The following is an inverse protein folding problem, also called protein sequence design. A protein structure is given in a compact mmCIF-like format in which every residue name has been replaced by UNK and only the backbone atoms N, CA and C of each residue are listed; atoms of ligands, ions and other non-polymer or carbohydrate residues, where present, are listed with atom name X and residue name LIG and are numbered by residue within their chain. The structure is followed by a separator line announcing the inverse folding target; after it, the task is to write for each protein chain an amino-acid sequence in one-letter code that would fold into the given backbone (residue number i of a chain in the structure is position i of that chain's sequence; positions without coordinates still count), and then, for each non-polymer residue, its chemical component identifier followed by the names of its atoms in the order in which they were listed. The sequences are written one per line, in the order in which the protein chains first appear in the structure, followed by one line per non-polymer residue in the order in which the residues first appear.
data_IF_208447925040
#
_entry.id   IF_208447925040
#
_cell.length_a   1.000
_cell.length_b   1.000
_cell.length_c   1.000
_cell.angle_alpha   90.00
_cell.angle_beta   90.00
_cell.angle_gamma   90.00
#
_symmetry.space_group_name_H-M   'P 1'
#
loop_
_entity.id
_entity.type
_entity.pdbx_description
1 polymer ?
#
# COMPACT_ATOMS: atom_id res chain seq x y z
N UNK A 1 -7.55 19.36 12.65
CA UNK A 1 -8.06 17.86 12.26
C UNK A 1 -6.88 17.07 11.64
N UNK A 2 -6.31 16.10 11.86
CA UNK A 2 -5.29 15.45 11.44
C UNK A 2 -5.33 14.31 11.02
N UNK A 3 -4.87 13.71 9.95
CA UNK A 3 -4.89 12.20 9.08
C UNK A 3 -3.61 11.84 8.59
N UNK A 4 -2.74 11.22 9.25
CA UNK A 4 -1.26 10.38 8.66
C UNK A 4 -1.30 9.29 8.16
N UNK A 5 -2.30 8.68 7.91
CA UNK A 5 -2.58 7.80 7.37
C UNK A 5 -3.76 7.17 6.09
N UNK A 6 -2.98 7.87 5.18
CA UNK A 6 -3.81 7.82 3.69
C UNK A 6 -3.34 7.75 2.23
N UNK A 7 -3.80 6.61 1.65
CA UNK A 7 -3.91 6.12 0.32
C UNK A 7 -4.31 6.83 -0.95
N UNK A 8 -2.93 6.93 -2.07
CA UNK A 8 -3.87 7.41 -3.26
C UNK A 8 -3.73 6.38 -4.04
N UNK A 9 -3.93 6.54 -5.31
CA UNK A 9 -3.91 5.56 -6.67
C UNK A 9 -3.14 4.83 -7.44
N UNK A 10 -1.74 5.68 -6.29
CA UNK A 10 -0.25 5.30 -6.41
C UNK A 10 0.24 4.32 -5.46
N UNK A 11 -0.73 3.51 -4.77
CA UNK A 11 -0.75 2.27 -4.39
C UNK A 11 -2.00 1.70 -4.70
N UNK A 12 -2.63 1.62 -3.30
CA UNK A 12 -4.50 0.53 -3.36
C UNK A 12 -5.45 1.74 -2.74
N UNK A 13 -5.49 3.11 -2.78
CA UNK A 13 -6.20 4.09 -2.54
C UNK A 13 -7.02 4.10 -3.92
N UNK A 14 -8.39 4.81 -4.01
CA UNK A 14 -8.88 5.12 -5.14
C UNK A 14 -9.04 6.71 -5.62
N UNK A 15 -8.60 7.77 -4.86
CA UNK A 15 -8.31 9.11 -5.34
C UNK A 15 -7.03 8.95 -5.99
N UNK A 16 -6.36 10.09 -6.76
CA UNK A 16 -5.42 10.81 -6.76
C UNK A 16 -5.06 11.62 -5.82
N UNK A 17 -3.63 11.78 -5.83
CA UNK A 17 -3.20 13.07 -4.67
C UNK A 17 -3.42 14.19 -4.49
N UNK A 18 -3.94 14.82 -5.51
CA UNK A 18 -4.80 15.66 -6.00
C UNK A 18 -5.75 15.68 -4.98
N UNK A 19 -7.06 15.12 -5.69
CA UNK A 19 -8.24 14.26 -5.33
C UNK A 19 -8.37 14.28 -4.06
N UNK A 20 -7.69 13.77 -3.67
CA UNK A 20 -7.49 13.09 -1.51
C UNK A 20 -6.88 14.26 -1.14
N UNK A 21 -6.39 15.44 -1.61
CA UNK A 21 -5.75 17.27 -0.64
C UNK A 21 -6.83 17.74 -0.75
N UNK A 22 -7.66 17.35 -2.35
CA UNK A 22 -9.07 18.23 -2.05
C UNK A 22 -10.27 18.16 -1.51
N UNK A 23 -10.23 16.71 -0.87
CA UNK A 23 -11.39 15.86 0.21
C UNK A 23 -10.70 16.45 1.66
N UNK A 24 -9.52 16.65 1.82
CA UNK A 24 -9.43 16.75 3.00
C UNK A 24 -9.20 17.92 3.59
N UNK A 25 -9.14 19.04 2.86
CA UNK A 25 -9.50 20.48 3.00
C UNK A 25 -10.94 20.59 3.02
N UNK A 26 -11.74 19.80 1.99
CA UNK A 26 -13.42 20.43 2.06
C UNK A 26 -13.88 19.47 3.51
N UNK A 27 -12.96 18.26 4.16
CA UNK A 27 -13.18 18.09 5.12
C UNK A 27 -12.92 18.63 6.91
N UNK A 28 -12.20 19.57 6.57
CA UNK A 28 -11.03 20.46 7.75
C UNK A 28 -10.20 19.59 7.74
N UNK A 29 -9.44 18.88 7.76
CA UNK A 29 -8.17 18.50 7.62
C UNK A 29 -7.21 19.26 7.59
N UNK A 30 -6.69 19.77 8.65
CA UNK A 30 -5.31 20.92 8.64
C UNK A 30 -4.01 19.75 8.39
N UNK A 31 -3.76 18.93 8.51
CA UNK A 31 -2.64 18.12 8.09
C UNK A 31 -2.90 16.60 7.79
N UNK A 32 -2.14 16.31 6.74
CA UNK A 32 -2.61 14.86 5.61
C UNK A 32 -1.07 14.52 5.46
N UNK A 33 -1.32 13.28 5.71
CA UNK A 33 0.23 11.77 5.19
C UNK A 33 -0.33 11.35 3.78
N UNK A 34 0.55 11.27 3.10
CA UNK A 34 0.24 10.75 2.18
C UNK A 34 1.17 9.32 2.09
N UNK A 35 0.89 8.21 2.41
CA UNK A 35 1.60 6.80 2.80
C UNK A 35 1.20 5.73 1.88
N UNK A 36 1.34 5.55 0.97
CA UNK A 36 1.26 4.93 -0.18
C UNK A 36 1.95 3.73 0.20
N UNK A 37 1.52 2.47 -0.08
CA UNK A 37 2.11 1.25 -0.18
C UNK A 37 3.94 0.95 -0.62
N UNK A 38 4.58 0.95 0.17
CA UNK A 38 5.80 0.84 -0.88
C UNK A 38 6.67 1.66 -1.78
N UNK A 39 5.98 3.35 -1.20
CA UNK A 39 5.84 3.88 -3.11
C UNK A 39 6.02 5.60 -2.42
N UNK A 40 6.63 6.28 -2.93
CA UNK A 40 6.69 8.04 -2.82
C UNK A 40 6.33 8.76 -4.13
N UNK A 41 5.34 7.99 -4.56
CA UNK A 41 5.07 8.49 -6.17
C UNK A 41 4.39 9.37 -6.24
N UNK A 42 3.59 9.27 -5.31
CA UNK A 42 2.22 10.28 -5.43
C UNK A 42 2.59 11.70 -4.46
N UNK A 43 4.19 11.76 -4.51
CA UNK A 43 4.28 13.05 -3.42
C UNK A 43 4.29 14.22 -4.48
N UNK A 44 4.58 14.14 -5.20
CA UNK A 44 5.08 15.30 -6.20
C UNK A 44 4.05 15.76 -6.72
N UNK A 45 2.62 15.22 -6.77
CA UNK A 45 1.23 15.08 -7.50
C UNK A 45 0.40 16.00 -5.93
N UNK A 46 0.75 15.45 -5.20
CA UNK A 46 0.37 15.81 -3.51
C UNK A 46 0.88 16.99 -3.11
N UNK A 47 2.23 17.58 -3.16
CA UNK A 47 3.13 18.62 -3.01
C UNK A 47 2.85 20.30 -4.10
N UNK A 48 2.39 19.73 -5.34
CA UNK A 48 1.69 20.62 -6.45
C UNK A 48 -0.08 21.09 -6.27
N UNK A 49 -0.97 20.16 -5.58
CA UNK A 49 -2.13 20.18 -4.88
C UNK A 49 -2.33 21.05 -4.47
N UNK A 50 -1.27 21.27 -2.65
CA UNK A 50 -1.25 21.93 -1.59
C UNK A 50 -1.85 23.44 -2.03
N UNK A 51 -2.54 23.48 -0.44
CA UNK A 51 -3.25 25.24 -0.47
C UNK A 51 -3.34 25.43 1.01
N UNK A 52 -3.16 26.92 0.82
CA UNK A 52 -3.56 27.42 2.64
C UNK A 52 -4.63 26.51 3.32
N UNK A 53 -3.70 26.20 4.35
CA UNK A 53 -4.69 25.72 5.47
C UNK A 53 -4.40 24.73 5.81
N UNK A 54 -3.80 23.28 4.81
CA UNK A 54 -3.16 22.27 5.02
C UNK A 54 -2.03 22.07 5.06
N UNK A 55 -1.86 21.04 6.06
CA UNK A 55 -0.07 20.84 6.02
C UNK A 55 0.32 19.43 5.16
N UNK A 56 0.86 19.51 4.68
CA UNK A 56 1.36 17.84 3.92
C UNK A 56 2.24 16.83 5.02
N UNK A 57 2.80 15.95 5.25
CA UNK A 57 3.18 14.84 5.68
C UNK A 57 4.25 13.91 4.64
N UNK A 58 4.70 14.18 4.02
CA UNK A 58 5.50 13.45 2.97
C UNK A 58 6.24 11.70 3.74
N UNK A 59 4.86 10.91 3.32
CA UNK A 59 5.41 9.83 3.75
C UNK A 59 5.06 8.18 2.99
N UNK A 60 5.40 6.69 3.54
CA UNK A 60 4.90 5.71 3.05
C UNK A 60 4.58 4.61 4.00
N UNK A 61 3.52 3.86 3.50
CA UNK A 61 3.77 2.59 4.72
C UNK A 61 4.84 1.48 3.52
N UNK A 62 5.45 0.96 4.43
CA UNK A 62 6.36 -0.17 4.35
C UNK A 62 5.82 -1.64 4.55
N UNK A 63 5.51 -1.95 3.48
CA UNK A 63 5.22 -3.76 4.15
C UNK A 63 6.54 -4.72 4.96
N UNK A 64 6.50 -4.96 5.86
CA UNK A 64 7.03 -5.31 6.40
C UNK A 64 6.64 -7.19 7.10
N UNK A 65 7.72 -8.12 7.69
CA UNK A 65 7.17 -9.47 7.89
C UNK A 65 8.47 -9.46 9.21
N UNK A 66 7.69 -10.34 9.95
CA UNK A 66 8.64 -10.46 11.22
C UNK A 66 9.60 -12.04 10.76
N UNK A 67 10.25 -12.51 11.48
CA UNK A 67 10.96 -13.81 11.23
C UNK A 67 10.22 -14.99 11.26
N UNK A 68 8.98 -14.79 12.49
CA UNK A 68 7.90 -15.84 12.27
C UNK A 68 6.69 -15.75 11.36
N UNK A 69 6.82 -14.72 10.29
CA UNK A 69 6.15 -14.65 8.94
C UNK A 69 5.09 -13.84 9.10
N UNK A 70 4.90 -12.75 10.44
CA UNK A 70 3.67 -12.12 10.58
C UNK A 70 3.92 -10.68 9.56
N UNK A 71 2.81 -10.12 8.70
CA UNK A 71 2.59 -9.22 8.17
C UNK A 71 2.73 -7.91 9.38
N UNK A 72 3.66 -6.58 9.20
CA UNK A 72 3.24 -5.62 9.72
C UNK A 72 3.66 -4.31 9.18
N UNK A 73 2.89 -3.12 9.35
CA UNK A 73 3.49 -2.50 8.28
C UNK A 73 3.82 -1.09 9.21
N UNK A 74 5.22 -0.66 8.75
CA UNK A 74 5.21 0.68 9.11
C UNK A 74 5.28 1.80 8.55
N UNK A 75 4.57 2.66 9.02
CA UNK A 75 5.02 4.33 8.37
C UNK A 75 6.12 4.73 8.57
N UNK A 76 6.89 5.10 7.49
CA UNK A 76 7.89 5.97 7.74
C UNK A 76 7.34 7.28 6.98
N UNK A 77 7.54 8.76 7.58
CA UNK A 77 6.95 9.98 7.84
C UNK A 77 8.48 10.70 7.94
N UNK A 78 8.02 11.69 6.55
CA UNK A 78 9.61 13.11 6.61
C UNK A 78 10.72 12.53 6.44
N UNK A 79 10.80 11.04 5.89
CA UNK A 79 12.30 10.54 4.96
C UNK A 79 12.62 11.49 3.90
N UNK A 80 13.95 11.44 3.60
CA UNK A 80 14.94 11.85 3.05
C UNK A 80 14.64 10.69 1.58
N UNK A 81 13.99 11.04 0.51
CA UNK A 81 13.61 10.52 -0.66
C UNK A 81 14.85 10.02 -1.34
N UNK A 82 15.84 10.93 -1.04
CA UNK A 82 17.42 10.43 -1.88
C UNK A 82 18.14 9.14 -1.11
N UNK A 83 17.47 9.05 0.04
CA UNK A 83 18.07 7.74 0.36
C UNK A 83 18.03 6.62 0.08
N UNK A 84 19.06 6.30 -0.47
CA UNK A 84 19.76 5.08 -1.58
C UNK A 84 19.07 3.54 -0.94
N UNK A 85 19.44 3.47 0.25
CA UNK A 85 19.22 2.14 0.67
C UNK A 85 17.70 1.34 0.90
N UNK A 86 16.91 3.26 1.52
CA UNK A 86 15.57 3.14 1.78
C UNK A 86 14.51 2.69 0.39
N UNK A 87 14.90 3.89 -0.35
CA UNK A 87 14.45 3.66 -1.82
C UNK A 87 14.77 2.32 -2.49
N UNK A 88 15.99 1.80 -2.74
CA UNK A 88 16.33 0.20 -3.02
C UNK A 88 15.78 -1.26 -1.95
N UNK A 89 14.95 -0.98 -0.98
CA UNK A 89 14.80 -1.26 0.09
C UNK A 89 12.54 -1.37 -0.74
N UNK A 90 12.29 -0.43 -0.76
CA UNK A 90 11.16 0.00 -1.18
C UNK A 90 10.62 -0.33 -2.38
N UNK A 91 11.80 -0.23 -3.38
CA UNK A 91 11.66 -0.85 -5.03
C UNK A 91 11.31 -2.43 -4.85
N UNK A 92 12.40 -3.28 -4.03
CA UNK A 92 12.25 -4.71 -3.54
C UNK A 92 11.42 -5.21 -3.35
N UNK A 93 10.80 -4.27 -2.35
CA UNK A 93 9.25 -4.71 -1.69
C UNK A 93 8.22 -4.95 -3.04
N UNK A 94 8.53 -3.73 -3.48
CA UNK A 94 7.28 -3.26 -5.26
C UNK A 94 7.68 -4.47 -5.69
N UNK A 95 9.10 -5.17 -6.95
CA UNK A 95 9.49 -6.05 -7.75
C UNK A 95 8.69 -7.26 -7.17
N UNK A 96 8.64 -7.78 -6.28
CA UNK A 96 8.64 -8.84 -5.36
C UNK A 96 6.62 -9.20 -5.70
N UNK A 97 6.26 -8.14 -6.11
CA UNK A 97 4.45 -7.87 -5.91
C UNK A 97 3.58 -8.60 -7.08
N UNK A 98 4.36 -8.71 -8.46
CA UNK A 98 3.66 -9.14 -9.98
C UNK A 98 3.93 -10.89 -9.30
N UNK A 99 5.31 -11.46 -9.78
CA UNK A 99 5.46 -12.49 -9.10
C UNK A 99 4.67 -13.15 -7.91
N UNK A 100 4.69 -12.60 -6.67
CA UNK A 100 3.41 -13.22 -5.96
C UNK A 100 2.42 -12.77 -6.14
N UNK A 101 1.69 -12.03 -7.35
CA UNK A 101 0.29 -11.93 -7.54
C UNK A 101 -0.17 -13.23 -8.88
N UNK A 102 0.82 -13.50 -9.16
CA UNK A 102 0.68 -14.75 -10.55
C UNK A 102 0.54 -16.12 -9.36
N UNK A 103 1.14 -16.08 -8.34
CA UNK A 103 1.12 -17.35 -7.54
C UNK A 103 -0.24 -17.63 -6.67
N UNK A 104 -0.89 -16.11 -6.07
CA UNK A 104 -2.07 -16.00 -5.61
C UNK A 104 -3.18 -16.59 -6.48
N UNK A 105 -3.05 -16.23 -7.41
CA UNK A 105 -4.40 -15.86 -8.79
C UNK A 105 -4.01 -17.78 -9.48
N UNK A 106 -2.64 -18.43 -9.91
CA UNK A 106 -3.08 -19.64 -9.86
C UNK A 106 -3.43 -20.89 -8.08
N UNK A 107 -3.54 -20.34 -7.36
CA UNK A 107 -3.92 -21.45 -6.03
C UNK A 107 -5.18 -20.69 -6.43
N UNK A 108 -5.77 -19.86 -6.73
CA UNK A 108 -7.40 -19.05 -6.63
C UNK A 108 -8.07 -20.54 -8.06
N UNK A 109 -7.29 -19.98 -9.04
CA UNK A 109 -8.03 -20.99 -10.11
C UNK A 109 -7.79 -22.30 -9.82
N UNK A 110 -6.75 -22.87 -9.33
CA UNK A 110 -6.95 -24.33 -8.51
C UNK A 110 -8.50 -24.65 -8.09
N UNK A 111 -8.57 -23.75 -7.25
CA UNK A 111 -9.74 -23.88 -6.40
C UNK A 111 -11.61 -23.81 -7.55
N UNK A 112 -11.38 -23.25 -8.09
CA UNK A 112 -12.23 -23.26 -9.64
C UNK A 112 -12.80 -21.90 -9.27
N UNK A 113 -11.82 -20.83 -9.47
CA UNK A 113 -11.96 -19.68 -9.27
C UNK A 113 -11.99 -18.96 -10.65
N UNK A 114 -12.54 -18.73 -11.78
CA UNK A 114 -11.40 -18.35 -13.09
C UNK A 114 -11.15 -16.54 -13.02
N UNK A 115 -10.15 -15.95 -12.62
CA UNK A 115 -9.17 -14.85 -12.09
C UNK A 115 -8.26 -14.82 -12.84
N UNK A 116 -7.88 -13.84 -13.82
CA UNK A 116 -6.23 -13.69 -14.45
C UNK A 116 -5.88 -12.64 -14.07
N UNK A 117 -4.52 -12.33 -14.60
CA UNK A 117 -3.50 -11.07 -14.05
C UNK A 117 -3.92 -10.05 -14.95
N UNK A 118 -4.55 -10.12 -16.10
CA UNK A 118 -5.28 -8.84 -16.59
C UNK A 118 -6.71 -8.58 -15.99
N UNK A 119 -6.99 -9.26 -15.42
CA UNK A 119 -8.24 -8.68 -14.54
C UNK A 119 -7.94 -7.95 -13.51
N UNK A 120 -6.44 -8.21 -12.77
CA UNK A 120 -6.33 -7.81 -11.65
C UNK A 120 -5.16 -6.38 -11.82
N UNK A 121 -4.66 -6.29 -13.16
CA UNK A 121 -4.06 -5.08 -13.49
C UNK A 121 -4.92 -4.09 -14.02
N UNK A 122 -6.41 -4.32 -14.55
CA UNK A 122 -7.35 -3.66 -14.84
C UNK A 122 -7.85 -3.17 -13.70
N UNK A 123 -7.55 -3.13 -12.49
CA UNK A 123 -7.97 -2.48 -10.98
C UNK A 123 -6.65 -1.57 -10.94
N UNK A 124 -5.61 -1.26 -11.47
CA UNK A 124 -4.46 -0.89 -11.13
C UNK A 124 -4.57 0.56 -12.15
N UNK A 125 -4.20 1.52 -11.08
CA UNK A 125 -3.67 2.83 -11.86
C UNK A 125 -2.13 2.58 -12.53
N UNK A 126 -2.15 3.57 -13.40
CA UNK A 126 -0.48 3.55 -14.08
C UNK A 126 0.02 4.16 -12.99
N UNK A 127 1.44 3.41 -12.45
CA UNK A 127 2.67 3.51 -11.58
C UNK A 127 1.93 3.09 -10.24
N UNK A 128 0.95 2.56 -9.89
CA UNK A 128 0.38 2.19 -8.96
C UNK A 128 1.19 0.86 -8.33
N UNK A 129 1.55 0.74 -6.67
CA UNK A 129 1.75 -0.37 -6.33
C UNK A 129 0.84 -1.40 -6.37
N UNK A 130 1.11 -2.63 -7.07
CA UNK A 130 0.24 -3.69 -6.79
C UNK A 130 -0.13 -4.46 -5.74
N UNK A 131 -1.41 -5.13 -5.45
CA UNK A 131 -1.52 -5.45 -4.00
C UNK A 131 -2.85 -6.52 -4.21
N UNK A 132 -2.88 -7.05 -3.35
CA UNK A 132 -4.10 -8.05 -2.85
C UNK A 132 -5.67 -7.00 -3.03
N UNK A 133 -5.22 -5.42 -2.61
CA UNK A 133 -6.64 -4.71 -2.47
C UNK A 133 -6.93 -5.15 -4.51
N UNK A 134 -6.01 -5.13 -5.20
CA UNK A 134 -6.56 -5.09 -6.50
C UNK A 134 -6.87 -6.25 -7.15
N UNK A 135 -6.52 -7.17 -6.44
CA UNK A 135 -7.07 -8.40 -6.78
C UNK A 135 -8.79 -8.73 -6.01
N UNK A 136 -8.93 -8.10 -5.02
CA UNK A 136 -9.94 -8.26 -3.98
C UNK A 136 -10.90 -7.72 -5.17
N UNK A 137 -11.23 -6.32 -5.49
CA UNK A 137 -11.94 -5.33 -6.34
C UNK A 137 -11.46 -6.04 -7.87
N UNK A 138 -10.84 -7.30 -8.05
CA UNK A 138 -11.49 -7.48 -9.77
C UNK A 138 -12.34 -9.29 -9.20
N UNK A 139 -11.94 -9.57 -7.97
CA UNK A 139 -12.91 -10.95 -7.82
C UNK A 139 -14.27 -10.14 -7.75
N UNK A 140 -14.39 -8.66 -6.77
CA UNK A 140 -15.65 -8.06 -6.52
C UNK A 140 -16.38 -7.80 -8.17
N UNK A 141 -15.59 -7.35 -9.19
CA UNK A 141 -16.13 -7.40 -10.83
C UNK A 141 -16.73 -7.96 -11.10
N UNK A 142 -15.97 -9.72 -11.00
CA UNK A 142 -16.23 -10.92 -11.59
C UNK A 142 -17.52 -11.05 -10.70
N UNK A 143 -17.83 -10.32 -9.65
CA UNK A 143 -19.03 -11.21 -9.05
C UNK A 143 -18.35 -12.35 -7.70
N UNK A 144 -17.61 -12.14 -7.89
CA UNK A 144 -16.88 -13.72 -6.57
C UNK A 144 -17.52 -13.57 -5.51
N UNK A 145 -17.04 -12.26 -4.96
CA UNK A 145 -17.51 -11.64 -3.81
C UNK A 145 -17.86 -10.56 -3.86
N UNK A 146 -18.93 -9.71 -2.42
CA UNK A 146 -19.83 -8.95 -3.09
C UNK A 146 -19.02 -7.45 -2.45
N UNK A 147 -17.69 -7.20 -2.07
CA UNK A 147 -16.53 -6.43 -1.18
C UNK A 147 -15.34 -6.67 -1.38
N UNK A 148 -14.97 -5.55 -1.03
CA UNK A 148 -13.20 -5.64 -0.90
C UNK A 148 -12.94 -6.13 0.41
N UNK A 149 -14.34 -5.75 1.70
CA UNK A 149 -13.86 -6.30 3.13
C UNK A 149 -13.53 -7.63 3.05
N UNK A 150 -15.41 -8.45 2.36
CA UNK A 150 -15.33 -10.13 2.15
C UNK A 150 -14.58 -11.01 1.33
N UNK A 151 -13.72 -10.09 0.60
CA UNK A 151 -12.38 -10.48 -0.53
C UNK A 151 -11.46 -11.19 1.11
N UNK A 152 -10.78 -10.18 1.46
CA UNK A 152 -10.31 -10.02 2.99
C UNK A 152 -10.35 -11.16 3.97
N UNK A 153 -11.84 -10.87 4.23
CA UNK A 153 -12.11 -12.15 5.24
C UNK A 153 -12.07 -13.37 4.69
N UNK A 154 -12.74 -13.67 3.59
CA UNK A 154 -12.95 -15.09 3.15
C UNK A 154 -11.63 -15.65 2.14
N UNK A 155 -10.78 -15.00 1.97
CA UNK A 155 -10.08 -15.40 0.75
C UNK A 155 -8.58 -14.55 0.83
N UNK A 156 -8.39 -13.56 1.15
CA UNK A 156 -7.32 -12.72 0.83
C UNK A 156 -6.30 -12.41 2.43
N UNK A 157 -7.11 -13.08 3.39
CA UNK A 157 -6.29 -12.68 4.55
C UNK A 157 -5.19 -13.58 4.91
N UNK A 158 -3.99 -13.22 5.57
CA UNK A 158 -2.69 -14.09 5.69
C UNK A 158 -2.59 -15.61 6.01
N UNK A 159 -4.66 -15.94 6.72
CA UNK A 159 -4.29 -17.44 7.00
C UNK A 159 -4.84 -18.10 6.15
N UNK A 160 -5.36 -17.60 4.77
CA UNK A 160 -5.70 -18.14 3.25
C UNK A 160 -5.14 -19.31 3.01
N UNK A 161 -5.58 -20.39 2.30
CA UNK A 161 -5.47 -21.06 1.83
C UNK A 161 -4.34 -20.45 0.31
N UNK A 162 -5.14 -19.73 -0.01
CA UNK A 162 -4.47 -18.42 -1.12
C UNK A 162 -2.95 -17.50 -1.31
N UNK A 163 -2.60 -17.63 0.26
CA UNK A 163 -1.99 -16.49 0.73
C UNK A 163 -0.57 -17.06 0.03
N UNK A 164 0.38 -16.26 -0.07
CA UNK A 164 1.54 -16.41 -1.05
C UNK A 164 2.25 -15.30 -0.17
N UNK A 165 3.50 -15.60 0.17
CA UNK A 165 4.68 -14.70 1.66
C UNK A 165 5.41 -14.28 -0.14
N UNK A 166 6.14 -13.13 0.15
CA UNK A 166 6.95 -12.42 -0.62
C UNK A 166 7.85 -12.22 -0.05
N UNK A 167 9.23 -11.96 -0.80
CA UNK A 167 10.05 -10.41 0.08
C UNK A 167 9.65 -9.38 0.82
N UNK A 168 9.73 -9.27 1.94
CA UNK A 168 9.53 -7.97 2.82
C UNK A 168 10.76 -7.81 3.98
N UNK A 169 10.76 -6.20 3.78
CA UNK A 169 12.01 -6.23 5.17
C UNK A 169 11.47 -6.35 6.68
N UNK A 170 12.43 -6.80 7.35
CA UNK A 170 11.83 -6.76 8.63
C UNK A 170 11.32 -5.78 9.22
N UNK A 171 10.53 -5.62 10.45
CA UNK A 171 9.69 -4.22 10.98
C UNK A 171 11.48 -3.31 11.29
N UNK A 172 11.74 -4.22 12.25
CA UNK A 172 13.41 -3.64 12.58
C UNK A 172 14.31 -3.11 11.54
N UNK A 173 14.39 -3.69 10.40
CA UNK A 173 15.25 -3.22 9.47
C UNK A 173 14.41 -2.06 8.98
N UNK A 174 13.19 -1.98 8.46
CA UNK A 174 12.24 -0.86 8.10
C UNK A 174 12.62 0.50 8.97
N UNK A 175 12.80 0.33 10.12
CA UNK A 175 12.42 1.50 11.36
C UNK A 175 14.14 1.82 11.06
N UNK A 176 14.87 0.83 11.28
CA UNK A 176 16.90 1.36 11.25
C UNK A 176 16.70 2.30 9.96
N UNK A 177 16.25 2.18 8.79
CA UNK A 177 16.05 2.84 7.31
C UNK A 177 15.46 3.69 7.49
N UNK A 178 14.37 4.19 7.29
CA UNK A 178 13.36 5.28 7.85
C UNK A 178 14.68 6.25 8.99
N UNK A 179 14.76 5.68 9.87
CA UNK A 179 15.70 6.54 11.21
C UNK A 179 17.01 7.17 10.63
N UNK A 180 17.65 6.05 9.17
CA UNK A 180 18.98 6.96 8.64
C UNK A 180 18.87 7.46 7.67
N UNK A 181 17.32 7.75 7.44
CA UNK A 181 16.81 8.56 6.51
C UNK A 181 16.31 10.38 7.03
N UNK A 182 16.51 9.79 8.19
CA UNK A 182 16.06 10.96 9.06
C UNK A 182 14.57 11.17 8.85
N UNK A 183 13.60 9.96 9.14
CA UNK A 183 12.39 10.00 9.10
C UNK A 183 12.05 9.62 10.76
N UNK A 184 10.48 9.52 10.20
CA UNK A 184 10.27 9.07 11.39
C UNK A 184 9.23 7.84 11.11
N UNK A 185 9.39 6.71 12.42
CA UNK A 185 8.45 5.56 11.73
C UNK A 185 7.61 5.14 13.30
N UNK A 186 6.50 4.32 12.33
CA UNK A 186 5.64 4.47 13.31
C UNK A 186 5.09 3.07 12.78
N UNK A 187 4.52 1.54 13.67
CA UNK A 187 4.08 0.45 13.61
C UNK A 187 2.21 1.03 13.50
N UNK A 188 1.98 1.06 11.69
CA UNK A 188 0.61 1.21 11.45
C UNK A 188 -0.42 -0.13 12.36
N UNK A 189 -1.37 0.15 12.50
CA UNK A 189 -2.65 -0.37 12.76
C UNK A 189 -1.92 -1.81 13.28
N UNK A 190 -1.97 -1.58 14.40
CA UNK A 190 -1.20 -2.97 15.23
C UNK A 190 -1.99 -4.09 15.73
N UNK A 191 -2.91 -3.87 15.67
CA UNK A 191 -4.61 -5.02 15.78
C UNK A 191 -4.54 -5.49 14.71
N UNK A 192 -4.42 -5.31 13.02
CA UNK A 192 -5.07 -5.31 11.90
C UNK A 192 -5.37 -7.33 11.99
#
# INVERSE_FOLDING_TARGET
MIDLHTHTNFSDGTDTPTELVNKALASGITTLAITDHDSISGWDEAISALRPGLSLVPGAEISCQTTDGISVHVLGLLFDPNHVELMNTLSKTRENRHGRMEKIIARINEAGINISMADVLEQLSDGATLGRPHLADALVKKGVVASREEAFTQMLHNNSKYYVSHYSPSPEAAIKLIKEAGGVAVIAHPMA
#
